data_IF_836144683665
#
_entry.id   IF_836144683665
#
_cell.length_a   1.000
_cell.length_b   1.000
_cell.length_c   1.000
_cell.angle_alpha   90.00
_cell.angle_beta   90.00
_cell.angle_gamma   90.00
#
_symmetry.space_group_name_H-M   'P 1'
#
loop_
_entity.id
_entity.type
_entity.pdbx_description
1 polymer ?
#
# COMPACT_ATOMS: atom_id res chain seq x y z
N UNK A 1 18.53 -33.25 -11.02
CA UNK A 1 18.00 -33.12 -9.81
C UNK A 1 17.63 -31.68 -9.63
N UNK A 2 16.46 -31.02 -9.73
CA UNK A 2 15.89 -29.64 -9.69
C UNK A 2 16.19 -29.60 -8.11
N UNK A 3 16.80 -28.82 -7.32
CA UNK A 3 15.86 -28.00 -6.23
C UNK A 3 16.64 -26.53 -5.62
N UNK A 4 15.89 -25.97 -6.41
CA UNK A 4 16.06 -24.31 -5.82
C UNK A 4 14.87 -23.92 -5.15
N UNK A 5 14.82 -23.62 -3.39
CA UNK A 5 13.73 -23.65 -2.83
C UNK A 5 12.91 -22.43 -3.09
N UNK A 6 11.73 -22.23 -3.74
CA UNK A 6 11.07 -21.62 -4.70
C UNK A 6 10.42 -20.78 -3.52
N UNK A 7 10.56 -20.87 -2.20
CA UNK A 7 9.84 -20.29 -0.85
C UNK A 7 10.30 -19.22 -0.28
N UNK A 8 11.75 -18.81 -0.79
CA UNK A 8 12.23 -17.78 -0.60
C UNK A 8 11.70 -16.52 -0.75
N UNK A 9 11.29 -16.17 -2.39
CA UNK A 9 10.86 -14.82 -2.95
C UNK A 9 9.49 -14.60 -2.18
N UNK A 10 8.53 -15.91 -1.74
CA UNK A 10 7.03 -15.33 -1.74
C UNK A 10 6.72 -14.62 -0.32
N UNK A 11 8.38 -14.84 0.50
CA UNK A 11 7.95 -14.39 2.22
C UNK A 11 8.76 -12.65 2.01
N UNK A 12 9.42 -12.73 0.77
CA UNK A 12 10.56 -11.00 0.66
C UNK A 12 9.08 -10.40 0.01
N UNK A 13 8.67 -11.18 -0.85
CA UNK A 13 7.60 -10.45 -1.92
C UNK A 13 6.43 -9.74 -0.63
N UNK A 14 5.97 -10.47 -0.12
CA UNK A 14 4.63 -10.03 1.23
C UNK A 14 5.52 -9.25 1.79
N UNK A 15 6.50 -9.09 2.57
CA UNK A 15 6.89 -8.05 3.85
C UNK A 15 7.39 -7.06 2.39
N UNK A 16 7.65 -7.08 1.36
CA UNK A 16 7.78 -6.05 0.27
C UNK A 16 6.55 -4.92 0.42
N UNK A 17 5.73 -5.80 0.08
CA UNK A 17 4.07 -4.79 0.28
C UNK A 17 3.76 -4.74 1.59
N UNK A 18 3.76 -5.14 2.87
CA UNK A 18 3.90 -5.01 3.67
C UNK A 18 4.28 -3.39 3.94
N UNK A 19 5.78 -3.59 3.87
CA UNK A 19 6.31 -1.85 3.86
C UNK A 19 6.17 -1.20 2.78
N UNK A 20 5.55 -1.42 1.55
CA UNK A 20 5.26 -0.08 1.30
C UNK A 20 3.52 0.33 1.32
N UNK A 21 2.50 -0.70 1.96
CA UNK A 21 1.36 -0.10 2.37
C UNK A 21 1.73 0.63 3.72
N UNK A 22 2.59 0.35 4.63
CA UNK A 22 3.19 1.11 5.95
C UNK A 22 3.88 2.80 5.56
N UNK A 23 4.57 2.05 4.29
CA UNK A 23 5.09 4.08 3.65
C UNK A 23 3.86 4.80 2.91
N UNK A 24 3.02 4.41 2.50
CA UNK A 24 1.72 4.60 2.30
C UNK A 24 0.90 5.63 3.39
N UNK A 25 0.70 4.92 4.13
CA UNK A 25 0.34 4.80 4.98
C UNK A 25 1.04 6.55 5.98
N UNK A 26 2.01 6.13 6.00
CA UNK A 26 2.91 7.57 6.64
C UNK A 26 2.89 8.79 5.82
N UNK A 27 2.67 8.87 4.29
CA UNK A 27 3.12 9.78 4.04
C UNK A 27 1.64 10.56 3.59
N UNK A 28 0.72 9.33 3.79
CA UNK A 28 -0.65 9.55 3.97
C UNK A 28 -0.90 10.59 5.00
N UNK A 29 -1.15 9.91 6.36
CA UNK A 29 -0.44 10.79 7.35
C UNK A 29 0.58 12.03 7.52
N UNK A 30 1.41 12.10 6.98
CA UNK A 30 2.19 13.44 6.84
C UNK A 30 1.15 14.64 5.89
N UNK A 31 0.97 14.37 4.70
CA UNK A 31 0.11 15.14 3.55
C UNK A 31 -0.99 15.66 4.40
N UNK A 32 -1.84 14.35 5.18
CA UNK A 32 -3.32 15.13 5.49
C UNK A 32 -3.00 16.32 6.92
N UNK A 33 -2.06 15.86 7.76
CA UNK A 33 -1.94 16.76 8.88
C UNK A 33 -0.97 18.11 8.43
N UNK A 34 -0.32 18.35 7.16
CA UNK A 34 0.25 19.27 6.72
C UNK A 34 -0.82 20.19 5.79
N UNK A 35 -1.94 19.62 5.18
CA UNK A 35 -1.95 20.02 3.80
C UNK A 35 -1.60 20.57 2.81
N UNK A 36 -0.39 19.73 2.90
CA UNK A 36 0.44 20.27 1.71
C UNK A 36 0.10 19.64 0.44
N UNK A 37 0.24 20.92 -0.96
CA UNK A 37 -0.26 20.04 -1.88
C UNK A 37 0.76 19.17 -2.54
N UNK A 38 2.07 19.62 -2.75
CA UNK A 38 3.02 18.53 -3.07
C UNK A 38 3.32 17.16 -2.12
N UNK A 39 3.09 17.35 -0.95
CA UNK A 39 2.82 15.61 0.38
C UNK A 39 1.83 15.27 -0.23
N UNK A 40 0.64 15.92 -0.71
CA UNK A 40 -0.59 15.00 -1.38
C UNK A 40 -0.26 14.38 -1.99
N UNK A 41 0.31 15.10 -3.11
CA UNK A 41 0.59 14.21 -4.36
C UNK A 41 1.60 13.21 -4.15
N UNK A 42 2.36 13.60 -3.45
CA UNK A 42 3.64 11.95 -3.45
C UNK A 42 2.88 11.34 -2.21
N UNK A 43 1.79 11.77 -1.40
CA UNK A 43 1.33 10.31 -1.04
C UNK A 43 0.03 9.38 -1.52
N UNK A 44 -0.17 10.57 -2.91
CA UNK A 44 -1.14 9.66 -4.02
C UNK A 44 -0.54 8.60 -4.44
N UNK A 45 1.00 9.01 -4.86
CA UNK A 45 1.95 8.38 -5.92
C UNK A 45 2.55 7.27 -4.78
N UNK A 46 2.56 7.25 -3.92
CA UNK A 46 2.54 6.22 -2.58
C UNK A 46 1.77 5.09 -2.35
N UNK A 47 0.68 5.56 -2.39
CA UNK A 47 -0.92 4.54 -1.96
C UNK A 47 -0.82 4.45 -3.36
N UNK A 48 -0.58 4.65 -4.74
CA UNK A 48 -0.88 4.11 -6.11
C UNK A 48 -0.19 2.73 -6.09
N UNK A 49 1.15 3.02 -5.80
CA UNK A 49 2.27 1.97 -6.04
C UNK A 49 2.08 0.77 -4.87
N UNK A 50 1.32 1.55 -3.70
CA UNK A 50 1.55 -0.09 -2.95
C UNK A 50 -0.08 -0.78 -3.25
N UNK A 51 -0.68 0.03 -3.71
CA UNK A 51 -2.19 -0.48 -4.52
C UNK A 51 -2.14 -1.79 -5.46
N UNK A 52 -1.06 -1.33 -6.82
CA UNK A 52 -0.53 -1.97 -7.30
C UNK A 52 0.37 -3.17 -7.19
N UNK A 53 1.07 -3.44 -6.05
CA UNK A 53 1.99 -4.46 -5.60
C UNK A 53 1.06 -5.16 -5.07
N UNK A 54 0.13 -4.93 -3.80
CA UNK A 54 -0.26 -5.34 -3.25
C UNK A 54 -1.84 -5.96 -4.07
N UNK A 55 -2.50 -5.48 -5.51
CA UNK A 55 -3.19 -6.48 -6.62
C UNK A 55 -2.10 -7.28 -7.18
N UNK A 56 -0.93 -7.11 -7.55
CA UNK A 56 -0.41 -8.02 -8.80
C UNK A 56 -0.24 -9.28 -7.33
N UNK A 57 0.35 -8.92 -6.10
CA UNK A 57 0.62 -10.37 -5.29
C UNK A 57 -0.81 -10.90 -4.91
N UNK A 58 -1.83 -10.63 -4.88
CA UNK A 58 -3.25 -10.94 -4.58
C UNK A 58 -3.92 -11.73 -5.98
N UNK A 59 -3.39 -11.23 -7.71
CA UNK A 59 -3.26 -12.12 -9.13
C UNK A 59 -2.73 -13.29 -8.63
N UNK A 60 -1.13 -13.38 -8.33
CA UNK A 60 -0.18 -14.18 -8.14
C UNK A 60 0.11 -15.06 -7.35
N UNK A 61 0.26 -14.31 -5.96
CA UNK A 61 0.33 -15.36 -4.79
C UNK A 61 -0.67 -16.57 -3.97
N UNK A 62 -0.77 -17.44 -4.34
CA UNK A 62 -1.34 -18.51 -4.27
C UNK A 62 -1.52 -18.78 -3.11
N UNK A 63 -0.04 -18.25 -2.03
CA UNK A 63 -0.06 -18.43 -0.66
C UNK A 63 -0.07 -17.41 0.30
N UNK A 64 -0.78 -16.18 -0.53
CA UNK A 64 -1.29 -15.04 0.74
C UNK A 64 -2.21 -15.12 1.65
N UNK A 65 -2.06 -14.78 2.96
CA UNK A 65 -2.61 -14.94 3.92
C UNK A 65 -3.68 -14.58 3.68
N UNK A 66 -5.57 -14.93 3.97
CA UNK A 66 -6.48 -13.99 3.62
C UNK A 66 -6.50 -13.05 4.83
N UNK A 67 -6.10 -13.54 5.96
CA UNK A 67 -6.31 -12.53 7.10
C UNK A 67 -4.51 -10.98 6.82
N UNK A 68 -4.17 -11.24 6.79
CA UNK A 68 -3.28 -10.61 5.51
C UNK A 68 -3.46 -9.81 4.38
N UNK A 69 -4.58 -10.29 3.52
CA UNK A 69 -4.46 -9.48 2.60
C UNK A 69 -6.36 -8.53 2.80
N UNK A 70 -7.09 -9.25 3.47
CA UNK A 70 -8.07 -8.29 4.03
C UNK A 70 -7.49 -7.28 5.04
N UNK A 71 -6.58 -7.62 5.70
CA UNK A 71 -5.98 -6.01 6.59
C UNK A 71 -5.25 -5.69 5.69
N UNK A 72 -4.45 -5.96 4.46
CA UNK A 72 -3.87 -5.05 3.83
C UNK A 72 -4.95 -4.24 2.76
N UNK A 73 -5.88 -4.94 2.46
CA UNK A 73 -7.42 -3.82 1.48
C UNK A 73 -7.20 -2.57 2.79
N UNK A 74 -8.07 -3.22 4.06
CA UNK A 74 -8.35 -1.85 4.78
C UNK A 74 -7.58 -1.23 4.99
N UNK A 75 -6.27 -1.14 5.13
CA UNK A 75 -5.44 -0.24 5.57
C UNK A 75 -5.14 0.82 4.34
N UNK A 76 -4.96 0.36 3.02
CA UNK A 76 -4.88 0.99 1.92
C UNK A 76 -6.58 1.62 1.34
N UNK A 77 -7.73 1.13 1.92
CA UNK A 77 -8.76 1.78 1.55
C UNK A 77 -9.34 2.97 2.62
N UNK A 78 -8.70 2.92 4.30
CA UNK A 78 -8.34 3.83 4.91
C UNK A 78 -7.44 5.21 4.82
N UNK A 79 -6.48 4.63 4.01
CA UNK A 79 -5.39 5.43 3.30
C UNK A 79 -6.24 6.55 1.96
N UNK A 80 -6.59 5.84 1.69
CA UNK A 80 -7.48 6.43 -0.02
C UNK A 80 -8.28 7.18 0.76
N UNK A 81 -8.99 7.02 1.75
CA UNK A 81 -10.05 7.57 2.06
C UNK A 81 -9.50 9.13 2.88
N UNK A 82 -8.67 8.92 3.26
CA UNK A 82 -8.24 10.00 3.96
C UNK A 82 -7.56 10.81 3.36
N UNK A 83 -6.24 10.56 2.11
CA UNK A 83 -6.18 11.59 1.36
C UNK A 83 -7.58 12.32 0.01
N UNK A 84 -8.38 11.88 0.08
CA UNK A 84 -9.52 12.13 -0.67
C UNK A 84 -10.26 13.54 0.31
N UNK A 85 -10.22 13.76 1.54
CA UNK A 85 -11.09 14.15 2.08
C UNK A 85 -10.09 15.58 2.20
N UNK A 86 -8.71 15.00 2.48
CA UNK A 86 -8.02 16.16 2.24
C UNK A 86 -7.80 17.03 1.02
N UNK A 87 -7.58 16.15 0.05
CA UNK A 87 -7.73 16.81 -0.87
C UNK A 87 -9.19 17.81 -1.58
N UNK A 88 -10.19 17.17 -1.25
CA UNK A 88 -11.37 18.01 -1.11
C UNK A 88 -11.63 19.04 -0.34
N UNK A 89 -11.06 19.00 1.35
CA UNK A 89 -10.67 20.42 1.65
C UNK A 89 -9.82 21.29 1.55
N UNK A 90 -8.47 21.01 0.18
CA UNK A 90 -7.44 21.96 -0.33
C UNK A 90 -8.64 22.84 -1.63
N UNK A 91 -9.60 22.19 -1.77
CA UNK A 91 -10.53 22.92 -2.90
C UNK A 91 -11.48 23.99 -2.53
N UNK A 92 -11.74 23.62 -1.08
CA UNK A 92 -13.16 24.60 -0.61
C UNK A 92 -12.13 25.72 -0.11
#
# INVERSE_FOLDING_TARGET
>A
MNNYPKDVYGYSDLKQIELAIQAAQHAVGQATHSMDPDQIENANAALKQAREQFTHALAHQHNMDNAFAAHSSALLDQAAHQLHEAEEDLQD
#
